data_IF_479459506372
#
_entry.id   IF_479459506372
#
_cell.length_a   1.000
_cell.length_b   1.000
_cell.length_c   1.000
_cell.angle_alpha   90.00
_cell.angle_beta   90.00
_cell.angle_gamma   90.00
#
_symmetry.space_group_name_H-M   'P 1'
#
loop_
_entity.id
_entity.type
_entity.pdbx_description
1 polymer ?
#
# COMPACT_ATOMS: atom_id res chain seq x y z
N UNK A 1 7.24 -25.75 -28.64
CA UNK A 1 5.53 -25.90 -28.79
C UNK A 1 5.10 -24.36 -27.45
N UNK A 2 4.65 -23.57 -27.88
CA UNK A 2 4.20 -22.90 -27.02
C UNK A 2 2.34 -22.55 -26.52
N UNK A 3 1.96 -22.91 -25.44
CA UNK A 3 0.36 -22.93 -25.35
C UNK A 3 0.19 -21.70 -24.97
N UNK A 4 -0.61 -20.79 -25.45
CA UNK A 4 -0.89 -19.57 -25.36
C UNK A 4 -1.58 -19.45 -24.10
N UNK A 5 -1.12 -17.83 -23.68
CA UNK A 5 -1.60 -17.71 -22.11
C UNK A 5 -3.18 -16.92 -21.91
N UNK A 6 -3.60 -16.94 -23.45
CA UNK A 6 -4.87 -16.35 -23.66
C UNK A 6 -6.21 -17.33 -22.88
N UNK A 7 -6.30 -17.69 -22.65
CA UNK A 7 -7.19 -18.50 -21.77
C UNK A 7 -7.74 -18.79 -20.32
N UNK A 8 -6.59 -18.44 -19.92
CA UNK A 8 -6.96 -18.49 -18.10
C UNK A 8 -7.12 -17.01 -17.33
N UNK A 9 -6.48 -15.93 -18.83
CA UNK A 9 -7.16 -14.52 -18.03
C UNK A 9 -8.80 -14.36 -18.85
N UNK A 10 -9.12 -14.84 -19.70
CA UNK A 10 -11.37 -14.76 -19.97
C UNK A 10 -12.04 -15.69 -18.79
N UNK A 11 -11.12 -16.91 -18.08
CA UNK A 11 -11.78 -17.60 -17.02
C UNK A 11 -11.74 -16.52 -16.14
N UNK A 12 -10.79 -16.09 -15.46
CA UNK A 12 -10.80 -15.08 -14.33
C UNK A 12 -11.39 -14.21 -14.64
N UNK A 13 -11.69 -13.18 -15.59
CA UNK A 13 -12.80 -12.57 -15.77
C UNK A 13 -14.03 -12.61 -15.86
N UNK A 14 -14.32 -13.70 -16.16
CA UNK A 14 -15.78 -14.28 -16.54
C UNK A 14 -16.53 -14.40 -14.74
N UNK A 15 -15.61 -15.15 -13.77
CA UNK A 15 -15.92 -15.79 -12.90
C UNK A 15 -15.60 -14.15 -12.00
N UNK A 16 -15.25 -13.07 -11.87
CA UNK A 16 -14.79 -11.93 -11.17
C UNK A 16 -16.21 -11.42 -11.30
N UNK A 17 -17.07 -11.29 -13.34
CA UNK A 17 -18.24 -10.75 -13.18
C UNK A 17 -19.58 -11.29 -12.54
N UNK A 18 -19.36 -12.72 -12.12
CA UNK A 18 -20.31 -13.16 -12.24
C UNK A 18 -20.39 -13.54 -10.26
N UNK A 19 -19.15 -12.91 -9.50
CA UNK A 19 -19.18 -12.47 -8.22
C UNK A 19 -19.69 -10.87 -7.50
N UNK A 20 -19.88 -10.01 -8.74
CA UNK A 20 -20.10 -8.70 -8.49
C UNK A 20 -21.58 -9.15 -8.64
N UNK A 21 -22.22 -9.24 -9.64
CA UNK A 21 -23.64 -9.88 -10.00
C UNK A 21 -24.39 -10.18 -8.90
N UNK A 22 -23.37 -11.45 -8.14
CA UNK A 22 -24.26 -12.35 -6.90
C UNK A 22 -24.66 -11.29 -6.09
N UNK A 23 -23.30 -10.27 -5.68
CA UNK A 23 -23.26 -9.27 -4.68
C UNK A 23 -24.22 -8.19 -4.90
N UNK A 24 -24.63 -7.70 -6.04
CA UNK A 24 -25.62 -6.62 -6.33
C UNK A 24 -26.95 -7.02 -5.96
N UNK A 25 -27.45 -8.09 -6.45
CA UNK A 25 -28.55 -9.20 -5.71
C UNK A 25 -29.09 -8.84 -4.44
N UNK A 26 -27.86 -9.44 -3.90
CA UNK A 26 -27.99 -9.34 -2.29
C UNK A 26 -28.25 -8.02 -1.64
N UNK A 27 -28.17 -7.03 -2.48
CA UNK A 27 -27.63 -5.67 -1.71
C UNK A 27 -29.09 -5.06 -2.22
N UNK A 28 -29.54 -5.38 -2.90
CA UNK A 28 -30.91 -4.70 -3.46
C UNK A 28 -32.02 -5.40 -2.74
N UNK A 29 -31.58 -6.75 -2.22
CA UNK A 29 -32.79 -7.48 -1.13
C UNK A 29 -33.34 -6.99 0.02
N UNK A 30 -32.36 -6.45 0.55
CA UNK A 30 -32.09 -5.05 1.62
C UNK A 30 -32.87 -4.35 1.83
N UNK A 31 -32.65 -3.45 0.88
CA UNK A 31 -33.51 -1.85 0.89
C UNK A 31 -34.94 -1.32 0.52
N UNK A 32 -35.74 -2.64 1.05
CA UNK A 32 -37.11 -2.85 0.85
C UNK A 32 -37.79 -3.09 2.54
N UNK A 33 -36.94 -2.50 3.61
CA UNK A 33 -37.92 -2.71 5.03
C UNK A 33 -37.08 -1.73 5.81
N UNK A 34 -37.78 -0.27 5.46
CA UNK A 34 -38.46 0.21 6.44
C UNK A 34 -38.78 1.78 5.81
N UNK A 35 -39.86 2.59 5.99
CA UNK A 35 -40.38 3.62 5.71
C UNK A 35 -39.95 4.65 6.44
N UNK A 36 -40.36 5.98 5.95
CA UNK A 36 -39.88 7.08 6.85
C UNK A 36 -40.29 8.16 7.25
N UNK A 37 -39.70 8.88 7.99
CA UNK A 37 -40.47 10.15 8.75
C UNK A 37 -39.44 11.92 8.54
N UNK A 38 -39.30 12.27 7.71
CA UNK A 38 -39.76 13.78 7.99
C UNK A 38 -38.91 14.37 8.57
N UNK A 39 -37.83 15.85 8.69
CA UNK A 39 -38.84 16.92 7.25
C UNK A 39 -37.75 18.50 7.53
N UNK A 40 -37.32 19.07 6.91
CA UNK A 40 -37.24 20.51 6.83
C UNK A 40 -36.13 21.16 7.82
N UNK A 41 -35.01 21.75 7.80
CA UNK A 41 -35.15 23.18 7.65
C UNK A 41 -33.43 23.34 7.11
N UNK A 42 -33.87 24.57 5.69
CA UNK A 42 -32.83 25.29 5.19
C UNK A 42 -32.51 26.42 6.42
N UNK A 43 -31.29 27.04 6.19
CA UNK A 43 -30.77 28.19 5.86
C UNK A 43 -29.23 29.01 6.20
N UNK A 44 -29.26 29.66 5.55
CA UNK A 44 -28.08 30.60 5.16
C UNK A 44 -26.56 29.72 5.00
N UNK A 45 -25.47 30.41 4.70
CA UNK A 45 -24.46 30.86 4.05
C UNK A 45 -24.17 31.48 5.09
N UNK A 46 -22.54 31.11 5.24
CA UNK A 46 -21.57 32.59 5.68
C UNK A 46 -20.14 31.89 5.46
N UNK A 47 -19.43 32.79 4.30
CA UNK A 47 -18.10 32.47 3.79
C UNK A 47 -17.26 32.92 5.27
N UNK A 48 -16.81 31.34 5.04
CA UNK A 48 -15.45 31.23 6.30
C UNK A 48 -14.40 30.50 5.72
N UNK A 49 -13.51 30.92 4.96
CA UNK A 49 -12.20 30.61 4.38
C UNK A 49 -11.53 29.23 5.78
N UNK A 50 -12.10 27.91 6.50
CA UNK A 50 -11.79 27.19 7.05
C UNK A 50 -10.19 26.38 5.97
N UNK A 51 -9.67 27.01 6.29
CA UNK A 51 -8.17 26.60 6.31
C UNK A 51 -8.13 25.18 7.14
N UNK A 52 -8.92 24.22 6.61
CA UNK A 52 -8.61 22.54 6.90
C UNK A 52 -7.08 22.56 6.43
N UNK A 53 -6.04 22.50 7.70
CA UNK A 53 -4.79 22.63 7.75
C UNK A 53 -4.94 20.80 8.35
N UNK A 54 -5.15 20.02 7.53
CA UNK A 54 -4.78 18.39 7.41
C UNK A 54 -2.95 18.40 8.53
N UNK A 55 -3.14 18.44 9.92
CA UNK A 55 -2.35 18.35 10.40
C UNK A 55 -2.87 17.03 10.37
N UNK A 56 -2.14 15.96 9.57
CA UNK A 56 -2.08 14.50 9.71
C UNK A 56 -1.12 13.93 11.22
N UNK A 57 -2.21 13.91 11.86
CA UNK A 57 -1.46 13.40 13.54
C UNK A 57 -0.71 12.34 12.38
N UNK A 58 0.25 12.41 13.00
CA UNK A 58 1.44 11.51 12.10
C UNK A 58 1.03 9.97 13.77
N UNK A 59 -0.21 9.67 13.81
CA UNK A 59 0.22 8.73 15.07
C UNK A 59 1.56 7.75 15.01
N UNK A 60 2.17 8.22 15.74
CA UNK A 60 3.44 7.53 16.10
C UNK A 60 3.09 6.09 16.50
N UNK A 61 3.09 5.14 15.86
CA UNK A 61 3.07 4.06 15.56
C UNK A 61 4.88 3.30 16.68
N UNK A 62 3.96 2.61 18.04
CA UNK A 62 5.56 2.03 18.61
C UNK A 62 5.55 0.70 17.72
N UNK A 63 6.84 0.55 17.18
CA UNK A 63 6.74 -0.22 16.21
C UNK A 63 7.85 -1.42 16.94
N UNK A 64 6.95 -2.69 17.21
CA UNK A 64 7.81 -3.66 18.05
C UNK A 64 9.02 -3.98 17.37
N UNK A 65 8.77 -4.28 15.99
CA UNK A 65 9.71 -4.36 14.85
C UNK A 65 9.57 -4.44 13.72
N UNK A 66 10.41 -3.43 13.17
CA UNK A 66 10.84 -3.12 11.43
C UNK A 66 11.91 -3.91 11.03
N UNK A 67 11.06 -4.56 9.46
CA UNK A 67 11.89 -5.69 8.91
C UNK A 67 12.33 -4.19 7.77
N UNK A 68 13.76 -4.43 7.34
CA UNK A 68 13.80 -3.40 6.48
C UNK A 68 14.62 -4.11 5.72
N UNK A 69 14.39 -3.65 3.96
CA UNK A 69 14.57 -4.76 3.01
C UNK A 69 15.36 -4.05 2.14
N UNK A 70 16.51 -3.85 1.46
CA UNK A 70 16.98 -3.00 1.12
C UNK A 70 17.18 -3.98 -0.29
N UNK A 71 16.69 -2.97 -1.32
CA UNK A 71 16.24 -3.49 -2.95
C UNK A 71 16.64 -2.56 -3.95
N UNK A 72 16.69 -2.58 -5.36
CA UNK A 72 16.74 -1.49 -6.22
C UNK A 72 15.84 -1.37 -6.83
N UNK A 73 15.58 0.07 -7.08
CA UNK A 73 14.60 0.31 -7.81
C UNK A 73 13.29 -0.68 -9.08
N UNK A 74 14.31 -1.35 -9.77
CA UNK A 74 13.68 -2.03 -10.85
C UNK A 74 13.45 -3.39 -10.47
N UNK A 75 13.52 -3.97 -9.31
CA UNK A 75 13.30 -5.45 -8.83
C UNK A 75 11.87 -5.50 -7.99
N UNK A 76 11.20 -4.87 -9.19
CA UNK A 76 9.73 -5.07 -8.63
C UNK A 76 9.35 -6.59 -8.40
N UNK A 77 9.53 -7.75 -9.38
CA UNK A 77 9.11 -9.07 -8.70
C UNK A 77 9.71 -9.19 -7.67
N UNK A 78 11.11 -9.35 -7.19
CA UNK A 78 11.34 -9.72 -5.84
C UNK A 78 10.21 -8.90 -4.24
N UNK A 79 10.46 -7.56 -4.52
CA UNK A 79 9.37 -6.62 -3.62
C UNK A 79 8.32 -7.63 -3.82
N UNK A 80 7.45 -8.15 -5.01
CA UNK A 80 5.98 -8.66 -4.76
C UNK A 80 6.24 -10.25 -4.32
N UNK A 81 7.66 -10.86 -4.23
CA UNK A 81 7.44 -12.36 -3.97
C UNK A 81 7.40 -12.25 -2.72
N UNK A 82 8.13 -10.89 -2.00
CA UNK A 82 8.31 -10.93 -0.35
C UNK A 82 7.11 -10.15 0.21
N UNK A 83 6.19 -9.72 -0.54
CA UNK A 83 5.14 -9.21 0.16
C UNK A 83 3.76 -10.37 0.07
N UNK A 84 4.04 -11.24 -0.38
CA UNK A 84 2.94 -12.14 -1.55
C UNK A 84 3.33 -12.75 -0.56
N UNK A 85 4.75 -13.73 0.25
CA UNK A 85 5.15 -14.62 0.65
C UNK A 85 5.28 -14.10 2.52
N UNK A 86 5.76 -13.03 2.88
CA UNK A 86 6.20 -12.32 4.61
C UNK A 86 5.01 -11.51 4.47
N UNK A 87 4.65 -10.82 4.08
CA UNK A 87 3.40 -9.65 4.14
C UNK A 87 2.10 -10.54 4.68
N UNK A 88 1.71 -11.66 4.21
CA UNK A 88 1.03 -12.35 3.94
C UNK A 88 1.30 -13.42 5.56
N UNK A 89 2.08 -13.60 5.77
CA UNK A 89 2.35 -14.15 7.39
C UNK A 89 2.50 -13.14 8.38
N UNK A 90 2.96 -11.98 8.11
CA UNK A 90 3.07 -11.03 9.54
C UNK A 90 1.40 -10.45 9.29
N UNK A 91 0.48 -10.49 8.53
CA UNK A 91 -0.50 -9.48 8.41
C UNK A 91 -1.80 -11.04 9.32
N UNK A 92 -1.46 -12.22 8.44
CA UNK A 92 -1.65 -13.94 9.63
C UNK A 92 -1.76 -13.43 11.66
N UNK A 93 -0.86 -13.35 11.12
CA UNK A 93 -0.19 -12.58 12.99
C UNK A 93 -0.71 -11.27 13.75
N UNK A 94 -0.98 -10.54 12.91
CA UNK A 94 -1.63 -9.59 12.86
C UNK A 94 -2.93 -10.07 13.42
N UNK A 95 -3.60 -10.19 12.64
CA UNK A 95 -4.99 -11.43 13.08
C UNK A 95 -5.18 -11.89 14.16
N UNK A 96 -4.39 -12.95 14.11
CA UNK A 96 -4.42 -13.99 15.10
C UNK A 96 -3.94 -13.00 16.76
N UNK A 97 -3.31 -11.93 16.51
CA UNK A 97 -2.91 -11.45 17.50
C UNK A 97 -3.73 -10.89 18.51
N UNK A 98 -4.65 -11.63 19.26
CA UNK A 98 -5.78 -11.42 20.17
C UNK A 98 -5.96 -10.59 20.95
N UNK A 99 -4.29 -10.06 21.72
CA UNK A 99 -4.05 -8.92 22.77
C UNK A 99 -3.58 -7.64 22.15
N UNK A 100 -3.35 -7.54 20.85
CA UNK A 100 -2.93 -6.94 20.10
C UNK A 100 -1.28 -6.29 20.22
N UNK A 101 -1.05 -6.51 21.47
CA UNK A 101 0.80 -6.74 21.62
C UNK A 101 1.58 -6.70 20.44
N UNK A 102 1.40 -6.81 19.50
CA UNK A 102 2.75 -7.04 18.43
C UNK A 102 2.42 -6.60 17.07
N UNK A 103 3.39 -4.71 16.97
CA UNK A 103 3.11 -4.29 16.01
C UNK A 103 4.51 -4.70 14.67
N UNK A 104 4.31 -4.87 13.54
CA UNK A 104 5.16 -5.47 12.80
C UNK A 104 5.29 -4.23 11.44
N UNK A 105 6.44 -3.68 10.90
CA UNK A 105 5.96 -3.26 9.27
C UNK A 105 7.49 -3.80 8.96
N UNK A 106 6.98 -3.61 7.34
CA UNK A 106 8.33 -4.34 6.45
C UNK A 106 8.29 -3.20 5.46
N UNK A 107 9.25 -3.30 5.10
CA UNK A 107 9.64 -1.75 4.40
C UNK A 107 10.91 -2.24 3.16
N UNK A 108 10.80 -1.36 2.07
CA UNK A 108 12.13 -1.58 1.33
C UNK A 108 12.44 -0.51 1.27
N UNK A 109 14.17 -0.25 0.99
CA UNK A 109 14.85 0.92 0.99
C UNK A 109 15.64 0.57 -0.32
N UNK A 110 15.06 1.83 -1.41
CA UNK A 110 15.32 1.53 -2.72
C UNK A 110 16.47 2.94 -3.03
N UNK A 111 17.46 3.44 -3.76
CA UNK A 111 18.15 4.12 -4.24
C UNK A 111 17.38 5.25 -4.73
N UNK A 112 17.24 6.44 -4.38
CA UNK A 112 16.79 7.75 -5.28
C UNK A 112 16.90 7.75 -6.51
N UNK A 113 17.70 7.14 -7.83
CA UNK A 113 18.49 6.85 -9.12
C UNK A 113 17.44 6.51 -9.86
N UNK A 114 16.76 7.24 -10.48
CA UNK A 114 15.82 7.33 -11.63
C UNK A 114 15.44 5.87 -12.16
N UNK A 115 14.33 5.37 -12.52
CA UNK A 115 13.95 4.72 -13.13
C UNK A 115 14.64 4.53 -14.43
N UNK A 116 15.22 3.78 -15.69
CA UNK A 116 14.87 4.10 -16.47
C UNK A 116 13.41 4.12 -17.37
N UNK A 117 13.34 4.77 -18.40
CA UNK A 117 12.31 5.01 -19.27
C UNK A 117 11.79 4.26 -19.20
N UNK A 118 11.74 2.86 -19.09
CA UNK A 118 10.78 1.57 -19.38
C UNK A 118 10.37 1.26 -18.22
N UNK A 119 11.07 1.70 -17.12
CA UNK A 119 10.42 0.66 -15.60
C UNK A 119 9.97 2.38 -14.56
N UNK A 120 10.13 3.45 -15.63
CA UNK A 120 9.99 4.95 -14.29
C UNK A 120 8.45 4.52 -14.39
N UNK A 121 7.43 4.00 -14.78
CA UNK A 121 5.67 4.01 -15.13
C UNK A 121 5.54 3.04 -14.22
N UNK A 122 5.94 1.84 -14.02
CA UNK A 122 6.33 0.60 -12.96
C UNK A 122 6.47 0.86 -11.49
N UNK A 123 7.35 1.54 -11.76
CA UNK A 123 8.05 2.21 -9.84
C UNK A 123 7.04 3.26 -9.53
N UNK A 124 6.74 4.74 -10.35
CA UNK A 124 5.55 5.29 -9.60
C UNK A 124 4.19 4.44 -9.28
N UNK A 125 3.97 3.74 -10.13
CA UNK A 125 2.57 3.11 -9.99
C UNK A 125 2.89 1.75 -8.65
N UNK A 126 4.26 1.48 -8.14
CA UNK A 126 4.20 0.22 -7.28
C UNK A 126 4.44 1.12 -6.10
N UNK A 127 5.17 2.46 -5.99
CA UNK A 127 5.03 3.29 -4.77
C UNK A 127 3.90 4.15 -4.23
N UNK A 128 3.44 4.24 -5.21
CA UNK A 128 1.53 5.12 -5.29
C UNK A 128 0.79 3.94 -4.83
N UNK A 129 1.21 2.58 -5.24
CA UNK A 129 0.03 1.20 -4.82
C UNK A 129 0.23 0.88 -3.28
N UNK A 130 1.82 0.95 -2.99
CA UNK A 130 2.29 0.05 -1.74
C UNK A 130 3.59 1.04 -0.63
N UNK A 131 2.93 1.57 0.37
CA UNK A 131 3.04 2.41 1.23
C UNK A 131 4.10 1.76 2.34
N UNK A 132 5.32 1.41 1.97
CA UNK A 132 6.09 0.27 2.01
C UNK A 132 7.84 0.46 1.48
N UNK A 133 7.71 1.62 0.25
CA UNK A 133 8.68 2.01 -0.40
C UNK A 133 9.39 2.80 0.96
N UNK A 134 10.65 3.33 1.11
CA UNK A 134 11.27 4.70 1.29
C UNK A 134 12.47 4.64 0.16
N UNK A 135 12.48 5.53 -0.36
CA UNK A 135 13.45 6.05 -1.30
C UNK A 135 14.53 6.78 -0.54
N UNK A 136 15.77 6.62 -0.94
CA UNK A 136 16.85 7.11 0.43
C UNK A 136 17.20 8.69 -0.63
N UNK A 137 18.11 9.49 -0.23
CA UNK A 137 18.63 10.52 -0.46
C UNK A 137 19.02 10.88 -1.56
N UNK A 138 18.35 12.18 -2.58
CA UNK A 138 18.41 12.48 -4.26
C UNK A 138 19.98 11.78 -4.59
N UNK A 139 20.60 12.30 -3.26
CA UNK A 139 22.34 11.76 -3.93
C UNK A 139 22.92 10.85 -3.69
N UNK A 140 22.05 9.60 -3.21
CA UNK A 140 22.91 8.36 -3.25
C UNK A 140 22.48 7.52 -4.98
N UNK A 141 23.58 7.07 -4.87
CA UNK A 141 23.25 6.14 -6.48
C UNK A 141 23.56 4.61 -6.25
N UNK A 142 22.46 3.92 -6.07
CA UNK A 142 22.28 2.85 -6.05
C UNK A 142 22.81 1.37 -6.57
N UNK A 143 24.09 1.21 -6.15
CA UNK A 143 25.36 0.55 -6.77
C UNK A 143 25.57 -0.82 -5.83
N UNK A 144 26.16 -2.06 -6.06
CA UNK A 144 26.61 -3.23 -4.88
C UNK A 144 27.46 -2.48 -4.52
N UNK A 145 29.32 -1.85 -5.05
CA UNK A 145 29.77 -1.11 -4.34
C UNK A 145 29.19 -0.29 -3.07
N UNK A 146 28.53 0.23 -2.94
CA UNK A 146 27.76 1.50 -2.39
C UNK A 146 26.47 0.40 -1.33
N UNK A 147 26.99 -0.70 -1.10
CA UNK A 147 25.65 -1.59 -0.54
C UNK A 147 25.81 -0.78 1.03
N UNK A 148 27.14 -1.24 1.81
CA UNK A 148 27.41 -0.55 3.01
C UNK A 148 26.88 0.97 3.16
N UNK A 149 26.91 2.03 2.17
CA UNK A 149 26.08 3.50 2.40
C UNK A 149 24.89 2.99 2.24
N UNK A 150 24.26 2.42 1.35
CA UNK A 150 22.92 1.94 1.55
C UNK A 150 22.25 1.48 2.67
N UNK A 151 22.79 0.22 3.38
CA UNK A 151 22.15 -0.08 4.51
C UNK A 151 22.36 0.86 5.54
N UNK A 152 23.36 1.83 6.23
CA UNK A 152 23.23 2.99 6.38
C UNK A 152 22.48 4.28 6.47
N UNK A 153 22.18 4.11 5.44
CA UNK A 153 21.33 5.52 4.84
C UNK A 153 19.76 4.67 5.06
N UNK A 154 19.94 3.56 4.83
CA UNK A 154 17.93 3.01 5.14
C UNK A 154 18.16 2.69 6.68
N UNK A 155 18.99 2.96 7.44
CA UNK A 155 18.50 3.08 9.14
C UNK A 155 18.27 4.26 9.54
N UNK A 156 19.14 5.07 8.81
CA UNK A 156 18.29 6.56 9.02
C UNK A 156 17.35 7.00 8.97
N UNK A 157 16.55 6.49 7.43
CA UNK A 157 15.67 7.43 6.77
C UNK A 157 14.50 6.09 7.19
N UNK A 158 14.50 5.11 7.91
CA UNK A 158 13.56 4.25 8.47
C UNK A 158 13.33 4.72 9.87
N UNK A 159 14.30 4.54 10.87
CA UNK A 159 14.03 5.55 11.68
C UNK A 159 13.21 6.78 12.16
N UNK A 160 13.99 8.01 11.12
CA UNK A 160 13.25 9.20 10.97
C UNK A 160 11.72 9.30 10.35
N UNK A 161 11.77 8.01 9.72
CA UNK A 161 10.00 8.03 8.88
C UNK A 161 9.22 7.17 9.39
N UNK A 162 9.26 6.70 10.71
CA UNK A 162 8.67 5.46 11.33
C UNK A 162 8.59 5.85 13.02
N UNK A 163 9.78 6.57 13.48
CA UNK A 163 10.27 6.37 14.96
C UNK A 163 10.95 5.70 15.49
#
# INVERSE_FOLDING_TARGET
>A
MRRSPSCYYRLLLFLLLLAEHHLALSRAAEDHRQPPAAALHGSLISEGYDVHDEQQQQQAYDWDLVIVIPSHITEFSRRCAVRDGWARQLRDHEQNNRAGLRTIKLVFTVGAHHPDNSTRDTAIAEMKQFDDIITLPLGFVDRYDALGTKVRLSYGEVVDKLG
#
